data_IF_163869004300
#
_entry.id   IF_163869004300
#
_cell.length_a   1.000
_cell.length_b   1.000
_cell.length_c   1.000
_cell.angle_alpha   90.00
_cell.angle_beta   90.00
_cell.angle_gamma   90.00
#
_symmetry.space_group_name_H-M   'P 1'
#
loop_
_entity.id
_entity.type
_entity.pdbx_description
1 polymer ?
#
# COMPACT_ATOMS: atom_id res chain seq x y z
N UNK A 1 -25.21 -18.79 9.44
CA UNK A 1 -25.00 -17.44 8.87
C UNK A 1 -24.52 -16.25 9.66
N UNK A 2 -23.06 -17.08 9.56
CA UNK A 2 -22.16 -15.30 10.35
C UNK A 2 -21.50 -14.63 9.06
N UNK A 3 -21.53 -14.03 8.81
CA UNK A 3 -20.75 -12.95 8.01
C UNK A 3 -19.16 -12.94 8.61
N UNK A 4 -18.21 -13.53 7.79
CA UNK A 4 -16.89 -13.40 8.02
C UNK A 4 -16.45 -12.26 7.09
N UNK A 5 -16.21 -10.83 6.94
CA UNK A 5 -16.10 -9.75 6.74
C UNK A 5 -14.79 -10.14 5.30
N UNK A 6 -15.41 -9.51 4.01
CA UNK A 6 -14.39 -9.66 2.66
C UNK A 6 -13.31 -8.90 3.08
N UNK A 7 -12.42 -9.06 4.14
CA UNK A 7 -11.18 -8.21 4.72
C UNK A 7 -9.90 -9.13 5.15
N UNK A 8 -9.08 -9.66 5.06
CA UNK A 8 -8.35 -10.19 5.41
C UNK A 8 -7.27 -11.50 4.20
N UNK A 9 -7.04 -11.21 3.04
CA UNK A 9 -6.01 -11.93 2.49
C UNK A 9 -5.44 -11.49 1.41
N UNK A 10 -4.57 -10.77 1.75
CA UNK A 10 -3.60 -10.37 1.02
C UNK A 10 -2.48 -9.27 1.53
N UNK A 11 -2.13 -10.21 2.49
CA UNK A 11 -0.71 -10.24 3.40
C UNK A 11 0.65 -10.11 2.56
N UNK A 12 1.41 -8.98 2.78
CA UNK A 12 2.84 -8.39 2.33
C UNK A 12 3.66 -9.69 1.86
N UNK A 13 3.69 -9.63 0.85
CA UNK A 13 5.16 -9.65 -0.49
C UNK A 13 5.52 -8.53 -1.21
N UNK A 14 6.25 -7.40 -0.04
CA UNK A 14 6.70 -6.40 -0.05
C UNK A 14 7.99 -6.20 0.75
N UNK A 15 8.64 -7.59 0.35
CA UNK A 15 10.24 -7.86 0.57
C UNK A 15 11.18 -8.33 -0.58
N UNK A 16 11.63 -7.66 -1.12
CA UNK A 16 12.85 -7.77 -2.16
C UNK A 16 13.08 -6.91 -3.39
N UNK A 17 13.18 -5.15 -3.24
CA UNK A 17 13.45 -4.43 -3.91
C UNK A 17 15.24 -4.58 -4.28
N UNK A 18 16.08 -5.89 -3.96
CA UNK A 18 17.25 -5.54 -4.68
C UNK A 18 17.86 -4.49 -5.17
N UNK A 19 17.93 -2.92 -5.06
CA UNK A 19 18.40 -2.27 -6.21
C UNK A 19 19.60 -2.94 -6.99
N UNK A 20 18.76 -4.13 -7.60
CA UNK A 20 19.93 -4.37 -9.03
C UNK A 20 19.85 -3.50 -10.15
N UNK A 21 20.90 -2.96 -10.46
CA UNK A 21 21.26 -2.30 -11.81
C UNK A 21 19.44 -2.25 -12.63
N UNK A 22 19.14 -0.68 -12.98
CA UNK A 22 18.10 -0.83 -13.77
C UNK A 22 18.78 -1.22 -15.34
N UNK A 23 19.07 -1.69 -16.02
CA UNK A 23 19.05 -2.09 -16.73
C UNK A 23 18.06 -2.25 -17.49
N UNK A 24 17.91 -1.11 -18.47
CA UNK A 24 16.50 -1.14 -18.91
C UNK A 24 16.11 -2.01 -19.62
N UNK A 25 15.34 -3.78 -19.04
CA UNK A 25 15.26 -4.52 -19.57
C UNK A 25 13.75 -4.10 -20.22
N UNK A 26 14.07 -4.72 -21.64
CA UNK A 26 13.08 -4.40 -22.60
C UNK A 26 11.50 -4.44 -21.92
N UNK A 27 10.55 -3.87 -22.70
CA UNK A 27 9.05 -3.82 -21.96
C UNK A 27 8.71 -5.39 -22.26
N UNK A 28 7.90 -5.99 -21.31
CA UNK A 28 7.62 -7.69 -21.62
C UNK A 28 6.61 -7.14 -23.05
N UNK A 29 6.66 -7.83 -24.05
CA UNK A 29 6.02 -8.63 -25.03
C UNK A 29 4.59 -9.24 -24.45
N UNK A 30 3.71 -9.05 -25.37
CA UNK A 30 2.39 -9.96 -24.94
C UNK A 30 2.66 -11.78 -25.13
N UNK A 31 3.59 -12.33 -26.13
CA UNK A 31 4.30 -13.42 -26.05
C UNK A 31 4.81 -13.90 -24.58
N UNK A 32 5.25 -12.94 -24.28
CA UNK A 32 6.09 -13.45 -22.58
C UNK A 32 5.16 -13.66 -21.85
N UNK A 33 4.20 -12.69 -21.87
CA UNK A 33 3.00 -12.76 -20.61
C UNK A 33 2.34 -13.79 -20.95
N UNK A 34 1.90 -14.36 -21.76
CA UNK A 34 0.92 -15.26 -22.29
C UNK A 34 2.07 -16.64 -21.95
N UNK A 35 3.35 -16.50 -22.27
CA UNK A 35 4.17 -17.96 -22.13
C UNK A 35 3.89 -18.01 -20.26
N UNK A 36 4.50 -17.04 -20.11
CA UNK A 36 4.31 -16.95 -18.37
C UNK A 36 3.11 -17.95 -17.89
N UNK A 37 1.65 -16.82 -18.41
CA UNK A 37 0.38 -17.36 -17.70
C UNK A 37 0.40 -19.06 -17.82
N UNK A 38 0.73 -19.57 -19.22
CA UNK A 38 0.67 -21.01 -19.26
C UNK A 38 1.74 -21.94 -18.45
N UNK A 39 2.91 -21.04 -18.41
CA UNK A 39 3.75 -21.92 -17.73
C UNK A 39 3.31 -21.99 -16.27
N UNK A 40 3.36 -20.43 -15.58
CA UNK A 40 2.26 -20.65 -14.14
C UNK A 40 1.37 -21.58 -14.26
N UNK A 41 0.12 -21.57 -14.86
CA UNK A 41 -0.56 -22.67 -14.96
C UNK A 41 -0.38 -24.14 -14.41
N UNK A 42 1.02 -24.84 -15.50
CA UNK A 42 1.43 -26.25 -15.44
C UNK A 42 2.09 -25.97 -14.01
N UNK A 43 2.66 -25.15 -13.64
CA UNK A 43 3.39 -25.17 -12.15
C UNK A 43 2.63 -25.06 -10.97
N UNK A 44 1.40 -24.57 -11.06
CA UNK A 44 0.24 -24.81 -10.31
C UNK A 44 -0.64 -26.14 -9.99
N UNK A 45 -0.55 -26.79 -11.38
CA UNK A 45 -1.35 -28.05 -11.44
C UNK A 45 -0.05 -28.78 -10.77
N UNK A 46 1.35 -28.48 -11.35
CA UNK A 46 2.51 -29.93 -10.62
C UNK A 46 2.17 -29.71 -8.99
N UNK A 47 2.30 -28.27 -8.46
CA UNK A 47 2.24 -28.01 -7.02
C UNK A 47 0.91 -28.85 -5.75
N UNK A 48 0.09 -28.73 -7.15
CA UNK A 48 -1.61 -29.46 -6.17
C UNK A 48 -1.07 -30.92 -6.39
N UNK A 49 -0.29 -31.20 -7.38
CA UNK A 49 -0.47 -32.94 -7.61
C UNK A 49 0.43 -33.56 -6.56
N UNK A 50 1.53 -32.81 -6.58
CA UNK A 50 2.67 -32.91 -4.86
C UNK A 50 1.85 -32.40 -3.45
N UNK A 51 1.05 -30.94 -3.74
CA UNK A 51 0.20 -31.48 -2.50
C UNK A 51 -0.61 -33.11 -2.25
N UNK A 52 -1.30 -33.16 -3.00
CA UNK A 52 -2.38 -34.59 -3.01
C UNK A 52 -1.19 -35.60 -2.88
N UNK A 53 -0.35 -35.90 -2.80
CA UNK A 53 0.56 -36.70 -2.79
C UNK A 53 1.63 -36.86 -1.92
N UNK A 54 1.54 -35.73 -0.72
CA UNK A 54 2.80 -35.02 -0.37
C UNK A 54 2.95 -36.12 1.14
N UNK A 55 2.15 -37.80 1.52
CA UNK A 55 2.39 -38.63 1.95
C UNK A 55 3.48 -39.63 1.42
N UNK A 56 3.48 -39.67 -0.44
CA UNK A 56 4.71 -40.43 -0.68
C UNK A 56 6.07 -39.99 -0.94
N UNK A 57 6.11 -38.74 -0.24
CA UNK A 57 7.45 -38.51 -0.60
C UNK A 57 8.22 -38.30 0.90
N UNK A 58 9.53 -38.12 1.15
CA UNK A 58 10.05 -37.86 2.05
C UNK A 58 10.72 -36.66 2.64
N UNK A 59 10.35 -35.71 1.70
CA UNK A 59 10.39 -34.52 1.99
C UNK A 59 9.69 -33.65 0.80
N UNK A 60 8.41 -33.63 0.54
CA UNK A 60 7.49 -32.86 -0.59
C UNK A 60 8.02 -31.78 -0.94
N UNK A 61 8.49 -30.46 -0.10
CA UNK A 61 8.91 -29.34 -0.60
C UNK A 61 9.97 -29.22 -1.47
N UNK A 62 11.16 -29.90 -0.97
CA UNK A 62 12.38 -30.19 -1.31
C UNK A 62 11.80 -31.10 -2.80
N UNK A 63 11.27 -31.84 -2.34
CA UNK A 63 10.90 -32.96 -4.01
C UNK A 63 10.13 -32.16 -5.03
N UNK A 64 9.17 -31.28 -4.97
CA UNK A 64 8.82 -30.17 -5.51
C UNK A 64 9.77 -29.16 -6.07
N UNK A 65 10.61 -28.55 -5.33
CA UNK A 65 11.35 -27.12 -5.92
C UNK A 65 12.58 -28.03 -7.45
N UNK A 66 12.77 -29.58 -6.84
CA UNK A 66 13.60 -29.87 -7.72
C UNK A 66 12.59 -30.15 -8.78
N UNK A 67 11.45 -30.65 -9.02
CA UNK A 67 10.40 -30.44 -10.26
C UNK A 67 10.30 -29.36 -11.04
N UNK A 68 10.02 -28.17 -10.25
CA UNK A 68 9.81 -27.53 -10.63
C UNK A 68 10.74 -26.59 -11.23
N UNK A 69 11.97 -27.04 -11.07
CA UNK A 69 13.21 -26.48 -11.78
C UNK A 69 13.83 -26.98 -12.90
N UNK A 70 13.65 -28.27 -12.82
CA UNK A 70 13.21 -29.50 -14.23
C UNK A 70 12.45 -28.73 -14.96
N UNK A 71 11.19 -28.50 -14.77
CA UNK A 71 10.01 -28.48 -15.84
C UNK A 71 10.57 -26.70 -16.15
N UNK A 72 10.63 -25.77 -15.66
CA UNK A 72 11.44 -24.46 -15.80
C UNK A 72 12.07 -24.79 -16.63
N UNK A 73 13.87 -25.50 -16.67
CA UNK A 73 14.67 -25.50 -17.18
C UNK A 73 13.99 -26.39 -18.55
N UNK A 74 12.90 -27.00 -19.23
CA UNK A 74 12.42 -27.80 -19.96
C UNK A 74 11.72 -26.55 -20.76
N UNK A 75 10.96 -25.58 -20.45
CA UNK A 75 10.91 -24.29 -20.67
C UNK A 75 11.49 -23.33 -21.46
N UNK A 76 12.93 -23.67 -20.98
CA UNK A 76 14.59 -22.58 -21.44
C UNK A 76 14.24 -21.35 -20.26
N UNK A 77 13.71 -21.86 -18.71
CA UNK A 77 14.06 -20.71 -18.14
C UNK A 77 15.02 -21.46 -16.71
N UNK A 78 15.60 -20.86 -16.40
CA UNK A 78 16.60 -20.76 -14.99
C UNK A 78 15.57 -20.69 -13.80
N UNK A 79 15.71 -20.94 -12.78
CA UNK A 79 14.35 -20.31 -11.33
C UNK A 79 14.74 -18.88 -11.44
N UNK A 80 15.77 -18.54 -11.10
CA UNK A 80 15.93 -16.70 -11.24
C UNK A 80 15.41 -15.97 -12.08
N UNK A 81 15.71 -16.56 -13.61
CA UNK A 81 14.95 -15.72 -15.09
C UNK A 81 13.55 -15.78 -14.57
N UNK A 82 12.60 -17.08 -14.34
CA UNK A 82 11.88 -16.83 -14.18
C UNK A 82 11.12 -16.25 -12.91
N UNK A 83 11.86 -16.45 -11.79
CA UNK A 83 11.09 -15.02 -10.78
C UNK A 83 10.96 -13.85 -11.05
N UNK A 84 12.24 -13.57 -11.97
CA UNK A 84 12.49 -12.15 -12.29
C UNK A 84 11.54 -11.67 -13.24
N UNK A 85 10.99 -12.57 -14.22
CA UNK A 85 9.38 -12.67 -15.35
C UNK A 85 8.18 -12.34 -14.13
N UNK A 86 8.30 -13.50 -13.40
CA UNK A 86 6.64 -13.67 -12.42
C UNK A 86 7.21 -12.14 -12.00
N UNK A 87 7.69 -11.75 -11.03
CA UNK A 87 7.69 -10.39 -10.46
C UNK A 87 7.57 -9.61 -11.36
N UNK A 88 7.63 -9.19 -12.40
CA UNK A 88 7.54 -8.17 -13.86
C UNK A 88 6.00 -8.21 -13.93
N UNK A 89 5.50 -9.66 -14.43
CA UNK A 89 3.96 -9.64 -14.86
C UNK A 89 2.70 -9.41 -13.92
N UNK A 90 3.33 -9.88 -12.36
CA UNK A 90 2.90 -9.54 -11.04
C UNK A 90 2.65 -8.06 -10.75
N UNK A 91 3.82 -7.18 -10.64
CA UNK A 91 3.86 -6.07 -10.39
C UNK A 91 3.26 -5.28 -11.16
N UNK A 92 2.97 -5.48 -13.11
CA UNK A 92 1.95 -4.69 -13.77
C UNK A 92 0.63 -5.55 -13.94
N UNK A 93 0.03 -6.44 -13.48
CA UNK A 93 -0.90 -6.52 -12.92
C UNK A 93 -1.79 -5.93 -12.54
N UNK A 94 -1.01 -5.96 -10.65
CA UNK A 94 -1.19 -5.41 -9.51
C UNK A 94 -1.77 -3.80 -10.03
N UNK A 95 0.04 -3.10 -10.15
CA UNK A 95 -0.64 -1.47 -10.58
C UNK A 95 -1.56 -1.33 -12.04
N UNK A 96 -2.04 -2.24 -12.65
CA UNK A 96 -2.80 -1.59 -13.28
C UNK A 96 -4.24 -2.14 -12.83
N UNK A 97 -4.38 -2.98 -11.70
CA UNK A 97 -5.69 -2.67 -11.02
C UNK A 97 -5.77 -2.00 -10.10
N UNK A 98 -4.72 -1.31 -10.15
CA UNK A 98 -4.70 -0.33 -8.31
C UNK A 98 -4.55 1.09 -9.09
N UNK A 99 -4.45 1.10 -10.00
CA UNK A 99 -3.64 2.68 -10.80
C UNK A 99 -4.78 3.41 -10.87
N UNK A 100 -6.20 2.88 -10.84
CA UNK A 100 -7.00 3.94 -10.99
C UNK A 100 -7.62 4.71 -9.11
N UNK A 101 -7.12 4.17 -8.01
CA UNK A 101 -7.36 3.84 -6.60
C UNK A 101 -5.96 4.76 -5.92
N UNK A 102 -5.17 4.97 -6.99
CA UNK A 102 -3.88 5.31 -6.81
C UNK A 102 -4.28 6.69 -6.76
N UNK A 103 -4.77 6.78 -8.27
CA UNK A 103 -5.00 8.07 -8.87
C UNK A 103 -6.19 9.25 -8.21
N UNK A 104 -7.03 8.51 -7.48
CA UNK A 104 -7.96 8.97 -6.90
C UNK A 104 -7.66 8.67 -5.62
N UNK A 105 -7.15 8.64 -4.97
CA UNK A 105 -6.01 8.99 -3.60
C UNK A 105 -5.36 9.98 -3.48
N UNK A 106 -4.43 10.07 -4.36
CA UNK A 106 -3.71 11.43 -5.08
C UNK A 106 -4.13 12.52 -4.89
N UNK A 107 -4.74 12.05 -6.03
CA UNK A 107 -6.36 13.56 -5.82
C UNK A 107 -6.87 13.91 -4.38
N UNK A 108 -7.51 13.15 -4.02
CA UNK A 108 -8.11 13.30 -2.53
C UNK A 108 -7.26 13.90 -1.29
N UNK A 109 -6.05 13.49 -1.43
CA UNK A 109 -4.64 13.93 -0.58
C UNK A 109 -4.43 15.67 -1.50
N UNK A 110 -3.78 15.44 -2.41
CA UNK A 110 -3.87 16.78 -2.64
C UNK A 110 -5.38 17.87 -2.09
N UNK A 111 -6.43 17.51 -2.42
CA UNK A 111 -7.73 18.75 -2.00
C UNK A 111 -7.63 18.74 -0.73
N UNK A 112 -7.33 17.61 0.50
CA UNK A 112 -6.97 17.41 1.74
C UNK A 112 -6.01 18.48 2.13
N UNK A 113 -4.42 18.80 1.46
CA UNK A 113 -3.82 19.42 1.91
C UNK A 113 -3.70 20.89 1.69
N UNK A 114 -4.86 20.75 0.51
CA UNK A 114 -5.22 22.79 0.09
C UNK A 114 -6.52 23.04 1.16
N UNK A 115 -7.37 21.70 1.50
CA UNK A 115 -8.15 22.22 2.91
C UNK A 115 -7.75 22.54 3.89
N UNK A 116 -6.52 22.32 4.45
CA UNK A 116 -5.82 22.44 5.64
C UNK A 116 -5.22 24.11 5.30
N UNK A 117 -4.40 23.87 4.44
CA UNK A 117 -4.26 25.17 4.45
C UNK A 117 -5.14 26.65 3.89
N UNK A 118 -6.08 26.25 3.45
CA UNK A 118 -6.86 26.93 3.48
C UNK A 118 -8.08 27.59 5.18
N UNK A 119 -8.16 26.33 5.57
CA UNK A 119 -8.19 26.27 7.20
C UNK A 119 -7.23 27.33 8.20
N UNK A 120 -5.70 27.01 8.04
CA UNK A 120 -4.95 27.50 8.50
C UNK A 120 -4.71 28.89 8.33
N UNK A 121 -5.49 29.16 6.68
CA UNK A 121 -5.38 31.15 6.81
C UNK A 121 -6.54 31.69 7.40
N UNK A 122 -7.57 30.80 7.57
CA UNK A 122 -8.52 31.33 8.25
C UNK A 122 -8.29 31.86 10.11
N UNK A 123 -8.08 30.27 10.80
CA UNK A 123 -7.46 30.11 11.64
C UNK A 123 -6.67 31.92 12.15
N UNK A 124 -5.66 31.82 11.34
CA UNK A 124 -4.40 32.76 11.46
C UNK A 124 -5.39 34.15 10.82
N UNK A 125 -6.01 34.33 10.12
CA UNK A 125 -7.08 35.63 10.02
C UNK A 125 -7.50 35.76 11.21
N UNK A 126 -7.86 34.64 11.93
CA UNK A 126 -8.81 34.86 13.54
C UNK A 126 -8.12 34.77 14.49
N UNK A 127 -6.96 34.84 14.16
CA UNK A 127 -5.62 35.06 15.43
C UNK A 127 -5.67 35.07 16.90
N UNK A 128 -6.05 36.13 16.89
CA UNK A 128 -6.55 37.38 18.22
C UNK A 128 -7.83 37.03 18.86
N UNK A 129 -9.03 37.09 17.92
CA UNK A 129 -10.36 36.55 18.58
C UNK A 129 -9.89 35.16 19.38
N UNK A 130 -9.24 34.21 18.66
CA UNK A 130 -8.98 32.14 19.20
C UNK A 130 -8.19 33.00 20.51
N UNK A 131 -6.94 33.55 20.45
CA UNK A 131 -6.27 33.99 21.92
C UNK A 131 -7.03 34.50 23.29
N UNK A 132 -7.59 35.47 22.64
CA UNK A 132 -8.78 36.04 23.65
C UNK A 132 -9.97 34.95 24.01
N UNK A 133 -10.43 34.06 23.05
CA UNK A 133 -11.27 33.08 23.83
C UNK A 133 -10.70 32.21 24.71
N UNK A 134 -9.29 31.78 23.82
CA UNK A 134 -8.64 30.98 24.94
C UNK A 134 -8.16 31.38 26.13
N UNK A 135 -7.79 33.13 26.42
CA UNK A 135 -7.36 33.72 27.64
C UNK A 135 -8.99 33.59 28.75
N UNK A 136 -10.26 33.77 27.65
CA UNK A 136 -11.46 33.50 28.56
C UNK A 136 -11.53 32.29 29.64
N UNK A 137 -11.13 31.17 28.57
CA UNK A 137 -11.25 29.53 29.02
C UNK A 137 -10.64 29.44 30.03
N UNK A 138 -9.21 30.20 30.35
CA UNK A 138 -8.60 29.67 31.10
C UNK A 138 -8.46 30.59 32.11
N UNK A 139 -9.33 32.04 32.33
CA UNK A 139 -9.79 32.42 33.26
C UNK A 139 -11.11 31.74 34.08
N UNK A 140 -12.40 30.96 33.32
CA UNK A 140 -13.05 30.53 33.93
C UNK A 140 -12.18 29.10 34.32
N UNK A 141 -11.54 28.74 33.75
CA UNK A 141 -10.61 27.03 34.45
C UNK A 141 -10.39 27.41 35.78
N UNK A 142 -9.42 28.33 35.96
CA UNK A 142 -9.13 29.55 37.08
C UNK A 142 -9.87 29.63 38.28
N UNK A 143 -11.50 30.03 37.85
CA UNK A 143 -12.44 29.99 38.73
C UNK A 143 -13.19 28.78 38.83
N UNK A 144 -12.92 28.00 38.30
CA UNK A 144 -13.89 26.78 39.06
C UNK A 144 -12.97 25.71 39.89
N UNK A 145 -11.58 25.89 39.19
CA UNK A 145 -10.41 25.15 40.30
C UNK A 145 -10.43 26.17 41.17
N UNK A 146 -10.64 27.12 41.80
CA UNK A 146 -10.85 28.55 43.05
C UNK A 146 -11.98 27.70 43.54
N UNK A 147 -13.34 27.74 43.30
CA UNK A 147 -14.25 27.41 43.43
C UNK A 147 -14.18 26.00 43.88
N UNK A 148 -14.08 24.67 43.56
CA UNK A 148 -13.24 23.71 44.04
C UNK A 148 -11.74 23.75 44.79
N UNK A 149 -11.55 24.48 46.06
CA UNK A 149 -10.73 24.44 46.82
C UNK A 149 -9.32 24.29 46.57
N UNK A 150 -8.99 24.58 44.98
CA UNK A 150 -7.52 24.30 45.04
C UNK A 150 -6.35 25.70 45.24
N UNK A 151 -5.02 25.47 45.47
CA UNK A 151 -4.67 26.28 45.98
C UNK A 151 -3.99 27.36 45.31
N UNK A 152 -3.76 29.00 45.26
CA UNK A 152 -3.60 29.60 44.36
C UNK A 152 -2.29 29.48 43.61
N UNK A 153 -1.58 28.50 43.87
CA UNK A 153 0.13 28.65 43.37
C UNK A 153 0.06 26.97 42.66
N UNK A 154 -0.87 26.15 42.93
CA UNK A 154 -1.61 25.12 42.00
C UNK A 154 -2.35 25.44 40.55
N UNK A 155 -2.90 26.33 41.14
CA UNK A 155 -3.73 27.15 40.01
C UNK A 155 -2.62 27.72 39.08
N UNK A 156 -1.98 28.43 39.42
CA UNK A 156 -1.08 29.40 38.84
C UNK A 156 -0.09 28.18 37.82
N UNK A 157 0.35 27.42 38.12
CA UNK A 157 0.66 25.98 37.83
C UNK A 157 0.42 25.56 36.44
N UNK A 158 -1.00 25.19 36.67
CA UNK A 158 -1.75 24.20 35.79
C UNK A 158 -2.34 25.33 34.74
N UNK A 159 -2.01 26.83 35.21
CA UNK A 159 -2.50 27.81 34.09
C UNK A 159 -1.76 28.46 33.15
N UNK A 160 -0.03 28.23 33.58
CA UNK A 160 1.26 28.40 32.52
C UNK A 160 1.08 27.38 31.89
N UNK A 161 0.83 25.87 31.91
CA UNK A 161 1.05 25.28 31.36
C UNK A 161 -0.13 25.40 29.98
N UNK A 162 -1.41 25.28 30.15
CA UNK A 162 -2.32 25.88 29.14
C UNK A 162 -1.88 26.86 28.67
N UNK A 163 -1.35 27.95 28.62
CA UNK A 163 -1.03 28.97 28.35
C UNK A 163 0.48 28.88 27.59
N UNK A 164 1.09 28.07 27.48
CA UNK A 164 2.68 27.18 27.30
C UNK A 164 1.69 26.40 25.91
N UNK A 165 1.10 25.99 25.60
CA UNK A 165 0.33 25.06 24.54
C UNK A 165 -0.13 25.69 23.53
N UNK A 166 0.44 25.56 22.23
CA UNK A 166 0.20 26.07 21.04
C UNK A 166 -0.88 26.67 20.47
N UNK A 167 -1.30 27.47 20.27
CA UNK A 167 -2.75 28.14 19.54
C UNK A 167 -3.30 27.33 18.62
N UNK A 168 -4.64 27.06 18.27
CA UNK A 168 -5.25 26.56 17.05
C UNK A 168 -4.85 27.10 16.02
N UNK A 169 -4.32 28.51 15.32
CA UNK A 169 -3.80 28.91 14.49
C UNK A 169 -2.58 28.84 14.73
N UNK A 170 -2.00 28.07 15.17
CA UNK A 170 -0.10 27.84 15.40
C UNK A 170 -0.09 26.27 14.95
N UNK A 171 -0.98 25.36 15.55
CA UNK A 171 -1.05 23.95 15.03
C UNK A 171 -1.95 23.75 13.48
N UNK A 172 -2.60 24.60 13.14
CA UNK A 172 -3.17 24.70 11.82
C UNK A 172 -2.28 25.29 10.97
N UNK A 173 -1.62 25.84 10.83
CA UNK A 173 -0.39 26.50 10.48
C UNK A 173 0.66 25.33 9.94
N UNK A 174 1.06 24.64 11.25
CA UNK A 174 2.32 24.06 11.27
C UNK A 174 1.86 22.30 10.67
N UNK A 175 0.50 22.20 10.70
CA UNK A 175 0.26 21.09 9.91
C UNK A 175 -0.19 21.57 8.34
N UNK A 176 -0.39 23.01 7.91
CA UNK A 176 -0.29 22.85 6.40
C UNK A 176 1.58 23.08 6.44
N UNK A 177 1.81 23.34 6.80
CA UNK A 177 4.04 23.75 6.78
C UNK A 177 4.19 21.75 6.47
N UNK A 178 3.63 20.93 7.20
CA UNK A 178 4.06 19.48 7.11
C UNK A 178 3.57 18.54 6.21
N UNK A 179 2.42 19.25 5.92
CA UNK A 179 0.93 18.11 4.83
C UNK A 179 1.55 18.31 3.49
N UNK A 180 1.96 18.98 2.99
CA UNK A 180 2.58 19.32 1.80
C UNK A 180 3.86 18.66 1.36
N UNK A 181 4.74 18.55 1.97
CA UNK A 181 5.92 17.60 1.83
C UNK A 181 5.77 16.26 2.04
N UNK A 182 4.73 15.89 3.23
CA UNK A 182 4.72 14.74 3.53
C UNK A 182 3.72 13.80 2.21
N UNK A 183 2.51 14.51 1.69
CA UNK A 183 2.33 14.37 0.65
C UNK A 183 2.96 13.55 -0.52
N UNK A 184 3.73 14.76 -0.68
CA UNK A 184 4.36 15.00 -1.35
C UNK A 184 5.78 13.44 -2.01
N UNK A 185 6.45 13.43 -0.77
CA UNK A 185 6.65 12.44 -0.79
C UNK A 185 6.54 10.88 -0.69
N UNK A 186 5.07 10.55 -0.33
CA UNK A 186 4.62 9.82 -0.20
C UNK A 186 3.92 9.36 -1.88
N UNK A 187 3.31 10.38 -2.41
CA UNK A 187 3.27 10.11 -4.06
C UNK A 187 4.44 10.06 -5.00
N UNK A 188 5.49 10.59 -4.55
CA UNK A 188 6.70 10.10 -5.46
C UNK A 188 6.90 8.78 -5.40
N UNK A 189 6.46 7.72 -4.03
CA UNK A 189 7.13 6.81 -3.90
C UNK A 189 6.28 5.71 -4.78
N UNK A 190 4.57 6.22 -5.08
CA UNK A 190 3.70 5.87 -5.74
C UNK A 190 3.42 5.59 -7.08
N UNK A 191 4.27 6.78 -7.41
CA UNK A 191 4.53 7.13 -8.84
C UNK A 191 5.87 6.48 -9.10
N UNK A 192 6.90 6.25 -8.51
CA UNK A 192 8.38 5.87 -8.69
C UNK A 192 7.47 3.95 -9.18
N UNK A 193 6.37 3.63 -8.29
CA UNK A 193 6.94 2.10 -8.59
C UNK A 193 5.80 1.81 -9.68
N UNK A 194 4.76 2.83 -10.18
CA UNK A 194 4.08 3.32 -11.54
C UNK A 194 5.13 3.32 -12.87
N UNK A 195 6.11 4.12 -12.81
CA UNK A 195 7.03 4.18 -13.40
C UNK A 195 8.13 3.21 -13.79
N UNK A 196 8.34 2.20 -12.72
CA UNK A 196 9.00 0.94 -13.27
C UNK A 196 8.29 0.38 -14.13
N UNK A 197 7.09 -0.10 -13.58
CA UNK A 197 5.74 -1.40 -13.79
C UNK A 197 5.07 -1.05 -15.51
N UNK A 198 4.92 0.40 -15.43
CA UNK A 198 4.56 1.43 -16.72
C UNK A 198 5.05 0.78 -18.14
N UNK A 199 5.87 0.39 -18.62
CA UNK A 199 6.40 -0.77 -19.65
C UNK A 199 5.95 -1.63 -19.95
N UNK A 200 5.77 -2.27 -18.93
CA UNK A 200 4.99 -3.58 -18.92
C UNK A 200 3.17 -4.10 -19.61
N UNK A 201 2.69 -2.96 -18.95
CA UNK A 201 1.21 -2.48 -18.66
C UNK A 201 0.70 -2.87 -20.36
N UNK A 202 1.52 -2.51 -21.53
CA UNK A 202 0.64 -2.63 -22.81
C UNK A 202 0.91 -4.51 -23.04
N UNK A 203 1.56 -5.26 -22.78
CA UNK A 203 1.89 -6.48 -22.56
C UNK A 203 0.56 -7.23 -21.81
N UNK A 204 0.23 -6.87 -21.03
CA UNK A 204 -0.18 -7.66 -19.77
C UNK A 204 -1.74 -7.19 -19.47
N UNK A 205 -1.97 -6.10 -19.94
CA UNK A 205 -3.34 -5.49 -20.12
C UNK A 205 -4.48 -6.05 -20.62
N UNK A 206 -4.08 -7.22 -21.51
CA UNK A 206 -5.21 -8.14 -22.29
C UNK A 206 -5.45 -9.42 -21.77
N UNK A 207 -4.15 -9.97 -20.56
CA UNK A 207 -4.31 -10.68 -20.03
C UNK A 207 -4.63 -10.68 -18.89
N UNK A 208 -5.22 -9.39 -18.17
CA UNK A 208 -5.55 -9.14 -16.71
C UNK A 208 -6.65 -9.87 -16.27
N UNK A 209 -7.84 -10.21 -16.88
CA UNK A 209 -8.93 -11.46 -16.60
C UNK A 209 -8.49 -12.61 -16.12
N UNK A 210 -7.65 -13.39 -17.13
CA UNK A 210 -6.62 -14.53 -16.96
C UNK A 210 -5.69 -14.52 -15.94
N UNK A 211 -5.03 -13.35 -15.33
CA UNK A 211 -3.91 -13.55 -14.89
C UNK A 211 -4.95 -13.45 -13.21
N UNK A 212 -6.27 -12.56 -13.21
CA UNK A 212 -6.84 -12.71 -11.91
C UNK A 212 -7.91 -14.55 -11.89
N UNK A 213 -7.72 -14.74 -12.68
CA UNK A 213 -8.82 -15.96 -13.04
C UNK A 213 -7.28 -17.39 -11.84
N UNK A 214 -6.44 -16.76 -12.70
CA UNK A 214 -5.36 -17.60 -12.48
C UNK A 214 -4.90 -18.10 -10.69
N UNK A 215 -4.73 -16.70 -10.70
CA UNK A 215 -4.48 -16.16 -9.09
C UNK A 215 -5.72 -16.64 -7.96
N UNK A 216 -6.90 -16.76 -8.87
CA UNK A 216 -8.09 -17.11 -7.42
C UNK A 216 -8.10 -18.54 -7.66
N UNK A 217 -7.78 -19.24 -9.40
CA UNK A 217 -7.81 -20.14 -9.14
C UNK A 217 -6.78 -21.13 -8.19
N UNK A 218 -5.68 -20.74 -7.99
CA UNK A 218 -4.30 -20.94 -7.47
C UNK A 218 -5.32 -21.05 -5.78
N UNK A 219 -5.29 -19.97 -5.23
CA UNK A 219 -5.56 -19.52 -4.02
C UNK A 219 -6.69 -20.60 -3.49
N UNK A 220 -7.49 -21.62 -4.45
CA UNK A 220 -8.56 -22.33 -3.95
C UNK A 220 -9.63 -21.37 -3.71
N UNK A 221 -10.02 -20.05 -4.30
CA UNK A 221 -11.35 -18.90 -4.67
C UNK A 221 -12.12 -19.09 -5.75
N UNK A 222 -11.60 -20.20 -6.95
CA UNK A 222 -12.25 -20.33 -7.96
C UNK A 222 -11.98 -22.34 -8.33
N UNK A 223 -13.21 -22.89 -8.70
CA UNK A 223 -13.05 -24.30 -9.03
C UNK A 223 -12.57 -24.57 -10.11
N UNK A 224 -12.48 -23.54 -11.64
CA UNK A 224 -11.85 -23.87 -12.68
C UNK A 224 -10.75 -23.06 -13.14
N UNK A 225 -9.71 -23.75 -13.57
CA UNK A 225 -8.83 -22.66 -14.36
C UNK A 225 -8.97 -21.84 -15.04
N UNK A 226 -7.84 -20.63 -15.66
CA UNK A 226 -8.06 -19.98 -16.73
C UNK A 226 -8.24 -20.93 -17.91
N UNK A 227 -8.81 -20.72 -19.06
CA UNK A 227 -8.67 -20.77 -20.45
C UNK A 227 -7.84 -19.93 -21.21
N UNK A 228 -6.75 -20.34 -21.31
CA UNK A 228 -5.94 -19.60 -22.09
C UNK A 228 -5.53 -20.02 -23.28
N UNK A 229 -6.11 -19.39 -24.27
CA UNK A 229 -5.93 -18.94 -25.88
C UNK A 229 -4.54 -18.95 -26.16
#
# INVERSE_FOLDING_TARGET
MLGISRALLVALLMLGLSAGSLAESAALSEAQVKDYLRTELELQYLLRDYKANADQYKDAPRTYALAEASYLQSKGYSVDEWHALEARVVNAANMLQEYDDIRQAQARRAEDDLRICQEAKEYAAQKHKLEEEQQQKAEEIAKQMRAAGLPEAQIKEMLSQIQGMPTLAEIRTEQCQSAKPATAQYMAEENRYIEITRPDWPAVRPYLDSFNQLVNWAAGNQLSPPALE
#
